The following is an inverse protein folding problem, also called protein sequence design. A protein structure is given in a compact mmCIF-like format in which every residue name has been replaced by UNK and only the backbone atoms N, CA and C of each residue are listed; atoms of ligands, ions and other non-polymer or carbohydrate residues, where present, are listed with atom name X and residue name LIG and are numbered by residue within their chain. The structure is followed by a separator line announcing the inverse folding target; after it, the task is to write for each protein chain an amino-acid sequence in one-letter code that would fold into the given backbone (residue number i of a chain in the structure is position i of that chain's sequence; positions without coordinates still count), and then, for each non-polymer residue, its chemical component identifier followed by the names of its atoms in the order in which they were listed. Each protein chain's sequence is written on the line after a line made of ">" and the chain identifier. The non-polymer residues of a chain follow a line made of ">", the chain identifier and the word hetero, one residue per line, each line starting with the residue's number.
data_IF_604958779225
#
_entry.id   IF_604958779225
#
_cell.length_a   1.000
_cell.length_b   1.000
_cell.length_c   1.000
_cell.angle_alpha   90.00
_cell.angle_beta   90.00
_cell.angle_gamma   90.00
#
_symmetry.space_group_name_H-M   'P 1'
#
loop_
_entity.id
_entity.type
_entity.pdbx_description
1 polymer ?
#
# COMPACT_ATOMS: atom_id res chain seq x y z
N UNK A 1 -22.19 -14.64 -12.32
CA UNK A 1 -21.31 -14.18 -11.68
C UNK A 1 -22.11 -14.11 -10.15
N UNK A 2 -21.07 -14.48 -9.22
CA UNK A 2 -21.95 -14.12 -7.43
C UNK A 2 -21.13 -12.84 -7.14
N UNK A 3 -21.66 -12.37 -6.51
CA UNK A 3 -21.43 -11.12 -5.65
C UNK A 3 -20.31 -11.13 -5.24
N UNK A 4 -19.51 -11.67 -4.53
CA UNK A 4 -17.88 -12.20 -3.90
C UNK A 4 -17.43 -12.17 -5.34
N UNK A 5 -17.59 -13.28 -6.96
CA UNK A 5 -16.84 -13.23 -8.03
C UNK A 5 -16.55 -11.69 -8.09
N UNK A 6 -17.25 -10.75 -8.20
CA UNK A 6 -17.65 -9.55 -8.58
C UNK A 6 -16.09 -8.64 -7.67
N UNK A 7 -16.40 -8.97 -6.57
CA UNK A 7 -15.37 -8.40 -5.36
C UNK A 7 -13.67 -8.94 -5.59
N UNK A 8 -13.57 -10.21 -5.98
CA UNK A 8 -12.85 -10.78 -6.28
C UNK A 8 -11.91 -10.50 -7.32
N UNK A 9 -12.40 -9.95 -8.53
CA UNK A 9 -12.52 -8.97 -10.01
C UNK A 9 -11.79 -7.88 -9.24
N UNK A 10 -12.18 -7.20 -8.29
CA UNK A 10 -11.63 -5.95 -8.27
C UNK A 10 -10.42 -5.77 -7.90
N UNK A 11 -10.39 -6.92 -6.19
CA UNK A 11 -9.35 -7.69 -5.60
C UNK A 11 -8.03 -8.12 -6.23
N UNK A 12 -7.91 -8.04 -7.94
CA UNK A 12 -7.04 -9.17 -8.47
C UNK A 12 -5.30 -8.12 -8.10
N UNK A 13 -4.62 -8.79 -7.64
CA UNK A 13 -3.39 -7.97 -7.43
C UNK A 13 -2.72 -7.70 -8.32
N UNK A 14 -2.73 -7.69 -10.45
CA UNK A 14 -2.24 -6.67 -10.97
C UNK A 14 -2.84 -5.51 -10.50
N UNK A 15 -3.75 -5.40 -10.21
CA UNK A 15 -4.95 -4.14 -10.45
C UNK A 15 -4.34 -3.36 -9.27
N UNK A 16 -4.93 -4.11 -7.89
CA UNK A 16 -4.31 -3.80 -6.48
C UNK A 16 -2.98 -3.55 -5.78
N UNK A 17 -2.18 -4.18 -6.41
CA UNK A 17 -1.04 -4.32 -5.86
C UNK A 17 0.42 -3.86 -6.79
N UNK A 18 0.33 -4.25 -8.11
CA UNK A 18 1.46 -4.12 -9.09
C UNK A 18 1.27 -2.65 -9.87
N UNK A 19 -0.20 -2.70 -9.88
CA UNK A 19 -0.46 -1.47 -10.56
C UNK A 19 0.08 0.16 -9.64
N UNK A 20 -0.33 0.39 -8.83
CA UNK A 20 0.02 1.07 -7.50
C UNK A 20 1.87 1.15 -7.68
N UNK A 21 2.47 0.03 -7.77
CA UNK A 21 3.76 -0.40 -7.63
C UNK A 21 4.39 0.50 -8.79
N UNK A 22 4.04 0.26 -9.96
CA UNK A 22 4.16 0.82 -11.51
C UNK A 22 4.24 2.14 -10.95
N UNK A 23 2.98 2.61 -10.91
CA UNK A 23 2.56 4.39 -11.06
C UNK A 23 3.62 4.76 -9.85
N UNK A 24 4.59 4.27 -8.74
CA UNK A 24 5.29 4.96 -7.56
C UNK A 24 6.57 4.58 -8.18
N UNK A 25 6.82 3.60 -8.96
CA UNK A 25 8.04 3.76 -9.53
C UNK A 25 8.14 4.76 -11.00
N UNK A 26 6.97 5.30 -11.79
CA UNK A 26 6.97 6.41 -12.57
C UNK A 26 6.99 7.86 -11.96
N UNK A 27 6.64 7.70 -11.22
CA UNK A 27 7.00 9.04 -10.08
C UNK A 27 8.20 8.85 -9.51
N UNK A 28 8.89 7.86 -9.45
CA UNK A 28 9.98 8.05 -8.76
C UNK A 28 11.40 8.21 -10.23
N UNK A 29 10.92 7.71 -11.10
CA UNK A 29 12.10 7.72 -12.96
C UNK A 29 11.22 9.14 -13.20
N UNK A 30 10.24 9.96 -12.86
CA UNK A 30 9.55 11.27 -13.83
C UNK A 30 10.35 12.37 -12.88
N UNK A 31 10.10 12.08 -11.32
CA UNK A 31 11.23 13.28 -10.77
C UNK A 31 12.11 14.12 -10.73
N UNK A 32 11.39 15.56 -10.98
CA UNK A 32 13.11 16.24 -11.58
C UNK A 32 13.91 16.53 -10.56
N UNK A 33 14.95 15.38 -10.55
CA UNK A 33 15.73 15.78 -9.26
C UNK A 33 17.01 15.73 -9.36
N UNK A 34 17.55 15.81 -10.65
CA UNK A 34 19.03 16.21 -11.26
C UNK A 34 19.27 17.07 -10.64
N UNK A 35 18.76 18.17 -10.79
CA UNK A 35 19.22 19.70 -10.22
C UNK A 35 19.19 20.29 -8.72
N UNK A 36 18.14 19.19 -7.77
CA UNK A 36 18.17 19.41 -6.44
C UNK A 36 19.17 19.57 -5.92
N UNK A 37 19.39 21.12 -5.14
CA UNK A 37 20.60 21.70 -4.29
C UNK A 37 19.15 21.17 -3.05
N UNK A 38 20.63 20.15 -2.17
CA UNK A 38 19.88 20.25 -0.65
C UNK A 38 21.05 20.41 -0.02
N UNK A 39 20.90 21.06 0.62
CA UNK A 39 22.24 21.86 1.25
C UNK A 39 22.12 22.07 2.92
N UNK A 40 21.03 22.34 3.55
CA UNK A 40 19.99 22.03 4.51
C UNK A 40 19.46 21.16 4.91
N UNK A 41 19.05 20.63 6.13
CA UNK A 41 18.09 19.69 6.75
C UNK A 41 16.19 20.25 5.97
N UNK A 42 16.44 20.98 6.22
CA UNK A 42 15.04 22.05 5.96
C UNK A 42 15.17 21.58 3.99
N UNK A 43 16.34 22.19 3.34
CA UNK A 43 15.75 22.02 1.92
C UNK A 43 15.60 20.59 1.57
N UNK A 44 16.45 19.71 2.56
CA UNK A 44 16.24 18.19 2.18
C UNK A 44 14.52 18.03 2.39
N UNK A 45 14.20 18.11 3.42
CA UNK A 45 12.54 17.81 3.81
C UNK A 45 11.53 18.55 2.88
N UNK A 46 12.05 19.74 2.42
CA UNK A 46 10.92 20.56 1.49
C UNK A 46 11.16 19.15 0.35
N UNK A 47 12.03 19.23 -0.15
CA UNK A 47 12.78 18.51 -1.64
C UNK A 47 11.88 17.14 -1.27
N UNK A 48 11.69 15.85 -0.61
CA UNK A 48 11.38 15.09 0.19
C UNK A 48 9.74 15.07 0.33
N UNK A 49 9.08 16.48 0.50
CA UNK A 49 8.14 16.54 0.57
C UNK A 49 7.14 17.17 -0.98
N UNK A 50 7.79 17.55 -1.94
CA UNK A 50 7.62 18.00 -2.78
C UNK A 50 7.30 16.46 -4.00
N UNK A 51 8.74 15.69 -3.78
CA UNK A 51 8.73 14.22 -4.24
C UNK A 51 7.81 13.26 -3.69
N UNK A 52 7.10 13.18 -2.51
CA UNK A 52 6.41 12.49 -1.75
C UNK A 52 4.97 12.63 -2.97
N UNK A 53 4.68 14.30 -2.99
CA UNK A 53 3.46 14.88 -2.97
C UNK A 53 3.17 14.60 -4.44
N UNK A 54 4.29 14.75 -5.40
CA UNK A 54 4.64 14.02 -6.87
C UNK A 54 4.55 12.61 -7.12
N UNK A 55 4.54 11.88 -6.08
CA UNK A 55 4.52 10.22 -6.23
C UNK A 55 3.00 9.66 -5.56
N UNK A 56 2.59 10.38 -4.75
CA UNK A 56 1.27 10.26 -4.69
C UNK A 56 0.38 10.60 -5.34
N UNK A 57 0.40 11.42 -6.02
CA UNK A 57 -0.62 11.94 -6.93
C UNK A 57 -0.28 11.07 -8.85
N UNK A 58 0.80 10.22 -8.91
CA UNK A 58 0.93 8.87 -9.51
C UNK A 58 0.11 8.00 -8.66
N UNK A 59 0.35 7.48 -7.97
CA UNK A 59 0.04 6.24 -7.31
C UNK A 59 -1.48 6.86 -7.25
N UNK A 60 -1.90 7.62 -7.07
CA UNK A 60 -3.58 7.55 -7.16
C UNK A 60 -4.64 7.88 -7.91
N UNK A 61 -3.83 8.44 -9.08
CA UNK A 61 -4.37 8.46 -10.13
C UNK A 61 -5.52 10.15 -10.21
N UNK A 62 -5.48 10.51 -8.97
CA UNK A 62 -6.20 11.55 -8.91
C UNK A 62 -5.61 12.86 -7.18
N UNK A 63 -5.83 13.92 -7.29
CA UNK A 63 -4.82 14.60 -6.59
C UNK A 63 -5.89 14.92 -5.37
N UNK A 64 -6.27 14.21 -4.51
CA UNK A 64 -6.48 14.69 -3.12
C UNK A 64 -5.29 16.11 -3.09
N UNK A 65 -6.27 17.10 -2.74
CA UNK A 65 -5.71 18.53 -2.11
C UNK A 65 -4.98 18.03 -1.20
N UNK A 66 -3.90 17.78 -0.51
CA UNK A 66 -3.37 17.84 0.37
C UNK A 66 -2.42 18.94 0.64
N UNK A 67 -2.47 19.56 1.20
CA UNK A 67 -1.60 20.91 1.27
C UNK A 67 -0.25 20.60 1.76
N UNK A 68 0.51 21.47 1.35
CA UNK A 68 2.05 21.08 1.28
C UNK A 68 2.59 20.68 3.19
N UNK A 69 1.46 21.26 4.08
CA UNK A 69 1.52 20.95 5.80
C UNK A 69 1.67 19.63 5.72
N UNK A 70 0.45 19.15 5.16
CA UNK A 70 -0.03 17.39 5.62
C UNK A 70 1.08 16.67 4.94
N UNK A 71 1.47 16.80 3.32
CA UNK A 71 2.32 16.13 3.16
C UNK A 71 4.27 16.68 3.90
N UNK A 72 4.59 17.60 4.11
CA UNK A 72 5.67 17.58 4.96
C UNK A 72 5.36 16.89 6.58
N UNK A 73 4.38 16.75 6.94
CA UNK A 73 4.24 16.00 8.14
C UNK A 73 4.17 14.83 7.99
N UNK A 74 3.24 14.29 6.88
CA UNK A 74 3.70 12.93 6.74
C UNK A 74 4.94 12.22 6.39
N UNK A 75 6.01 12.87 5.16
CA UNK A 75 7.25 12.60 5.32
C UNK A 75 8.38 12.34 6.56
N UNK A 76 7.68 13.53 7.52
CA UNK A 76 8.62 13.94 9.01
C UNK A 76 8.11 12.67 9.57
N UNK A 77 6.93 12.19 9.56
CA UNK A 77 6.73 10.96 10.45
C UNK A 77 7.09 9.48 10.04
N UNK A 78 7.21 9.27 8.33
CA UNK A 78 8.21 8.17 7.33
C UNK A 78 9.35 8.95 7.72
N UNK A 79 9.91 9.53 7.99
CA UNK A 79 11.41 9.36 7.95
C UNK A 79 11.73 9.24 9.78
N UNK A 80 10.97 9.79 10.67
CA UNK A 80 11.12 9.42 11.73
C UNK A 80 10.69 8.01 12.01
N UNK A 81 9.63 7.15 11.59
CA UNK A 81 9.70 5.70 11.85
C UNK A 81 10.60 4.53 11.12
N UNK A 82 11.78 5.28 9.90
CA UNK A 82 12.49 4.81 9.67
C UNK A 82 14.23 4.72 10.80
N UNK A 83 14.19 5.76 11.05
CA UNK A 83 15.55 6.00 11.75
C UNK A 83 15.85 7.01 12.74
N UNK A 84 14.33 6.95 13.79
CA UNK A 84 14.05 7.13 14.78
C UNK A 84 14.12 9.27 14.98
N UNK A 85 14.18 9.40 16.27
CA UNK A 85 13.98 10.65 16.55
C UNK A 85 14.33 12.14 16.18
N UNK A 86 15.58 11.62 15.79
CA UNK A 86 16.37 12.22 14.79
C UNK A 86 16.28 11.69 13.16
N UNK A 87 15.05 11.14 12.68
CA UNK A 87 15.12 10.73 11.75
C UNK A 87 15.48 11.72 10.08
N UNK A 88 14.96 12.94 10.30
CA UNK A 88 15.14 13.94 8.78
C UNK A 88 16.79 13.87 9.23
N UNK A 89 17.76 14.45 9.92
CA UNK A 89 18.91 14.27 9.98
C UNK A 89 20.27 13.25 9.41
N UNK A 90 19.59 12.28 9.66
CA UNK A 90 19.94 10.65 9.58
C UNK A 90 20.03 11.08 8.10
N UNK A 91 18.36 10.82 7.82
CA UNK A 91 17.85 10.80 6.05
C UNK A 91 18.78 11.53 5.16
N UNK A 92 18.82 12.60 6.18
CA UNK A 92 19.75 13.67 5.21
C UNK A 92 21.04 13.57 5.09
N UNK A 93 21.95 12.74 5.82
CA UNK A 93 23.43 12.71 6.21
C UNK A 93 23.45 11.11 5.25
N UNK A 94 22.35 10.25 5.33
CA UNK A 94 22.33 9.56 4.06
C UNK A 94 22.22 10.34 2.55
N UNK A 95 21.30 10.72 2.53
CA UNK A 95 21.07 11.43 1.23
C UNK A 95 22.81 11.89 0.80
N UNK A 96 23.40 13.08 1.80
CA UNK A 96 24.79 13.53 1.51
C UNK A 96 25.69 12.82 1.24
N UNK A 97 25.54 11.48 1.77
CA UNK A 97 27.04 10.69 2.15
C UNK A 97 26.72 9.68 0.56
N UNK A 98 25.76 9.44 0.47
CA UNK A 98 25.52 8.07 -0.96
C UNK A 98 25.38 6.94 -0.20
N UNK A 99 25.58 6.77 1.31
CA UNK A 99 25.24 5.45 1.89
C UNK A 99 24.12 5.00 1.71
N UNK A 100 23.83 3.53 1.76
CA UNK A 100 22.57 2.99 1.24
C UNK A 100 21.69 3.30 0.28
N UNK A 101 22.72 3.63 -1.08
CA UNK A 101 21.60 4.16 -2.00
C UNK A 101 21.75 5.87 -1.85
N UNK A 102 21.58 6.67 -0.76
CA UNK A 102 22.07 7.67 -1.24
C UNK A 102 20.17 8.40 -1.33
N UNK A 103 20.33 9.58 -1.34
CA UNK A 103 18.65 10.53 -1.71
C UNK A 103 18.48 9.90 -2.91
N UNK A 104 18.58 8.73 -3.83
CA UNK A 104 17.71 7.77 -4.44
C UNK A 104 17.13 6.32 -3.72
N UNK A 105 18.03 6.11 -3.39
CA UNK A 105 17.75 4.79 -2.25
C UNK A 105 16.41 5.95 -1.02
N UNK A 106 16.59 6.68 -0.95
CA UNK A 106 15.69 7.87 0.06
C UNK A 106 14.04 7.61 -0.62
N UNK A 107 14.44 8.30 -1.81
CA UNK A 107 13.22 8.42 -2.84
C UNK A 107 12.45 7.44 -2.76
N UNK A 108 13.11 6.29 -3.29
CA UNK A 108 12.76 5.23 -3.46
C UNK A 108 11.87 3.75 -3.00
N UNK A 109 12.33 4.17 -0.85
CA UNK A 109 12.00 3.90 0.21
C UNK A 109 10.52 4.45 -0.07
N UNK A 110 10.42 6.52 0.06
CA UNK A 110 8.87 7.02 -0.03
C UNK A 110 7.80 6.40 -1.36
N UNK A 111 8.44 6.56 -2.12
CA UNK A 111 7.47 5.84 -3.27
C UNK A 111 6.89 4.32 -3.23
N UNK A 112 7.57 3.21 -2.73
CA UNK A 112 6.96 2.81 -2.08
C UNK A 112 6.20 2.54 -0.68
N UNK A 113 6.61 3.33 0.08
CA UNK A 113 5.60 3.64 1.49
C UNK A 113 4.20 4.14 0.97
N UNK A 114 4.21 5.44 -0.61
CA UNK A 114 2.86 6.05 -0.84
C UNK A 114 2.40 4.47 -1.78
N UNK A 115 2.92 3.81 -2.69
CA UNK A 115 2.21 2.62 -2.68
C UNK A 115 1.28 1.34 -2.08
N UNK A 116 2.45 1.78 -1.44
CA UNK A 116 2.15 0.28 0.05
C UNK A 116 0.52 1.03 0.50
N UNK A 117 0.88 2.34 1.00
CA UNK A 117 -0.35 3.01 2.04
C UNK A 117 -1.53 3.04 0.81
N UNK A 118 -1.50 3.14 -0.45
CA UNK A 118 -2.96 3.34 -1.55
C UNK A 118 -3.52 1.88 -1.55
N UNK A 119 -2.38 1.13 -1.84
CA UNK A 119 -2.98 -0.52 -2.13
C UNK A 119 -3.59 -0.46 -0.20
N UNK A 120 -3.33 -0.40 0.94
CA UNK A 120 -3.96 -0.66 2.02
C UNK A 120 -5.31 0.03 2.06
N UNK A 121 -5.53 1.10 1.88
CA UNK A 121 -6.46 2.29 1.92
C UNK A 121 -7.80 1.64 0.38
N UNK A 122 -7.20 1.47 -0.36
CA UNK A 122 -7.94 0.93 -1.61
C UNK A 122 -8.54 -0.83 -1.63
N UNK A 123 -8.11 -1.30 -0.90
CA UNK A 123 -8.27 -2.76 -0.80
C UNK A 123 -9.43 -2.82 0.69
N UNK A 124 -9.00 -2.05 1.38
CA UNK A 124 -9.73 -1.72 2.59
C UNK A 124 -11.21 -1.54 2.61
N UNK A 125 -11.13 -0.06 1.35
CA UNK A 125 -12.48 0.51 0.81
C UNK A 125 -13.04 -0.36 0.02
N UNK A 126 -12.86 -1.17 -0.59
CA UNK A 126 -13.22 -2.19 -1.89
C UNK A 126 -14.31 -3.17 -0.94
N UNK A 127 -13.35 -3.57 -0.06
CA UNK A 127 -13.70 -4.96 1.15
C UNK A 127 -15.21 -4.66 2.13
N UNK A 128 -14.80 -3.61 2.48
CA UNK A 128 -15.70 -2.17 3.68
C UNK A 128 -17.22 -2.17 2.62
N UNK A 129 -16.98 -1.85 1.39
CA UNK A 129 -17.92 -1.26 0.68
C UNK A 129 -18.73 -2.97 0.24
N UNK A 130 -17.90 -3.74 -0.27
CA UNK A 130 -18.56 -5.09 -0.54
C UNK A 130 -19.62 -5.71 1.07
N UNK A 131 -18.97 -5.55 2.28
CA UNK A 131 -19.45 -6.15 3.03
C UNK A 131 -20.08 -5.33 4.16
N UNK A 132 -21.09 -4.03 3.64
CA UNK A 132 -21.84 -2.75 4.01
C UNK A 132 -23.28 -3.00 3.09
N UNK A 133 -22.58 -3.67 1.88
CA UNK A 133 -24.14 -3.99 1.00
C UNK A 133 -24.53 -5.52 1.40
N UNK A 134 -24.04 -6.64 2.22
CA UNK A 134 -24.58 -7.51 2.21
C UNK A 134 -24.99 -7.98 4.05
N UNK A 135 -25.79 -8.14 3.86
CA UNK A 135 -26.60 -8.61 5.36
C UNK A 135 -25.85 -10.10 6.00
N UNK A 136 -26.27 -10.58 7.32
CA UNK A 136 -25.47 -11.21 7.79
C UNK A 136 -25.75 -12.80 6.84
N UNK A 137 -26.95 -13.12 6.56
CA UNK A 137 -26.72 -14.58 5.95
C UNK A 137 -25.84 -14.17 4.26
N UNK A 138 -26.02 -13.10 3.55
CA UNK A 138 -25.46 -12.85 2.39
C UNK A 138 -23.47 -13.14 2.90
N UNK A 139 -23.55 -12.75 3.75
CA UNK A 139 -21.54 -12.85 4.28
C UNK A 139 -21.38 -13.93 4.77
N UNK A 140 -22.72 -14.75 5.65
CA UNK A 140 -22.25 -16.38 5.36
C UNK A 140 -22.09 -16.87 4.53
N UNK A 141 -23.07 -16.94 3.33
CA UNK A 141 -22.75 -17.66 2.11
C UNK A 141 -21.61 -16.77 1.44
N UNK A 142 -21.24 -15.94 0.86
CA UNK A 142 -19.64 -15.69 0.63
C UNK A 142 -18.93 -15.99 1.31
N UNK A 143 -18.98 -16.25 2.53
CA UNK A 143 -17.66 -16.68 3.29
C UNK A 143 -17.42 -18.24 2.95
N UNK A 144 -18.91 -18.97 3.13
CA UNK A 144 -18.56 -20.32 2.61
C UNK A 144 -18.42 -20.54 1.34
N UNK A 145 -18.93 -19.90 -0.01
CA UNK A 145 -18.22 -19.42 -1.11
C UNK A 145 -16.71 -19.43 -1.30
N UNK A 146 -16.32 -18.43 -0.67
CA UNK A 146 -14.91 -18.65 -0.97
C UNK A 146 -14.13 -19.27 -0.03
N UNK A 147 -14.96 -20.03 0.79
CA UNK A 147 -13.56 -21.13 2.02
C UNK A 147 -13.89 -22.11 0.72
N UNK A 148 -14.35 -22.32 -0.41
CA UNK A 148 -14.68 -23.90 -0.99
C UNK A 148 -13.79 -23.58 -2.11
N UNK A 149 -13.53 -22.27 -2.80
CA UNK A 149 -13.07 -22.04 -3.77
C UNK A 149 -11.68 -21.85 -3.26
N UNK A 150 -10.98 -21.36 -2.04
CA UNK A 150 -9.66 -21.32 -1.79
C UNK A 150 -8.91 -21.96 -0.25
N UNK A 151 -10.07 -23.39 -1.04
CA UNK A 151 -9.73 -24.21 0.22
C UNK A 151 -7.88 -24.73 0.49
N UNK A 152 -7.30 -24.72 -0.45
CA UNK A 152 -6.11 -25.22 -0.72
C UNK A 152 -4.81 -24.01 -0.50
N UNK A 153 -5.59 -23.01 -0.47
CA UNK A 153 -4.47 -21.82 0.08
C UNK A 153 -5.16 -21.06 1.53
N UNK A 154 -5.69 -21.42 2.00
CA UNK A 154 -5.75 -21.07 2.94
C UNK A 154 -5.41 -21.42 4.61
N UNK A 155 -4.73 -21.36 5.72
CA UNK A 155 -4.14 -21.56 6.62
C UNK A 155 -5.45 -22.58 7.42
N UNK A 156 -4.92 -23.74 7.60
CA UNK A 156 -5.60 -24.87 8.13
C UNK A 156 -6.47 -24.45 9.62
N UNK A 157 -5.80 -23.44 10.11
CA UNK A 157 -6.37 -22.47 11.50
C UNK A 157 -8.45 -21.49 10.99
N UNK A 158 -8.17 -21.23 10.28
CA UNK A 158 -9.14 -20.69 9.29
C UNK A 158 -10.46 -21.48 8.94
N UNK A 159 -9.80 -22.70 8.61
CA UNK A 159 -11.24 -23.89 8.30
C UNK A 159 -11.26 -24.97 9.40
N UNK A 160 -11.10 -24.61 10.26
CA UNK A 160 -11.27 -24.92 11.89
C UNK A 160 -13.05 -25.03 12.20
N UNK A 161 -13.78 -25.94 13.18
CA UNK A 161 -14.65 -25.22 13.55
C UNK A 161 -15.70 -24.98 12.30
N UNK A 162 -15.42 -25.79 11.41
CA UNK A 162 -16.63 -25.55 10.37
C UNK A 162 -16.33 -24.48 9.80
N UNK A 163 -15.44 -23.39 9.73
CA UNK A 163 -14.85 -22.48 8.67
C UNK A 163 -15.58 -20.68 9.57
N UNK A 164 -15.94 -21.40 11.36
CA UNK A 164 -16.64 -20.21 11.62
C UNK A 164 -15.29 -18.83 12.06
N UNK A 165 -14.49 -19.51 11.86
CA UNK A 165 -12.90 -18.46 12.34
C UNK A 165 -13.32 -17.83 10.80
N UNK A 166 -13.26 -18.32 9.87
CA UNK A 166 -13.51 -17.85 8.83
C UNK A 166 -13.66 -16.73 8.84
N UNK A 167 -15.37 -16.89 8.98
CA UNK A 167 -16.52 -16.09 9.14
C UNK A 167 -16.50 -14.43 9.91
N UNK A 168 -15.82 -15.11 11.26
CA UNK A 168 -15.72 -14.06 11.95
C UNK A 168 -14.25 -13.15 11.71
N UNK A 169 -13.78 -13.51 11.11
CA UNK A 169 -12.53 -12.98 10.27
C UNK A 169 -12.41 -12.65 8.79
N UNK A 170 -13.97 -12.64 8.48
CA UNK A 170 -13.67 -12.49 6.68
C UNK A 170 -13.45 -11.20 6.16
N UNK A 171 -14.01 -10.75 6.91
CA UNK A 171 -12.96 -8.91 6.18
C UNK A 171 -11.43 -8.95 5.94
N UNK A 172 -10.86 -9.32 6.98
CA UNK A 172 -9.12 -9.08 7.15
C UNK A 172 -9.04 -10.25 6.41
N UNK A 173 -9.59 -11.40 5.96
CA UNK A 173 -9.59 -12.88 4.95
C UNK A 173 -9.69 -12.06 3.43
N UNK A 174 -10.82 -11.07 3.07
CA UNK A 174 -10.80 -10.95 2.07
C UNK A 174 -9.58 -9.50 2.02
N UNK A 175 -9.02 -8.44 2.65
CA UNK A 175 -8.51 -7.58 2.91
C UNK A 175 -6.57 -8.47 2.08
N UNK A 176 -6.66 -9.70 2.89
CA UNK A 176 -5.06 -10.37 2.73
C UNK A 176 -5.30 -10.92 1.53
N UNK A 177 -6.54 -11.48 0.49
CA UNK A 177 -6.71 -11.95 -0.34
C UNK A 177 -5.92 -11.63 -1.52
N UNK A 178 -5.60 -10.46 -2.04
CA UNK A 178 -4.74 -9.91 -3.01
C UNK A 178 -3.31 -10.26 -3.03
N UNK A 179 -2.77 -10.19 -1.05
CA UNK A 179 -1.19 -10.60 -1.04
C UNK A 179 -0.95 -12.31 -1.30
N UNK A 180 -1.98 -12.62 -0.61
CA UNK A 180 -2.00 -14.18 -0.89
C UNK A 180 -1.90 -14.88 -2.27
N UNK A 181 -2.59 -14.19 -3.04
CA UNK A 181 -2.74 -14.80 -4.62
C UNK A 181 -1.67 -14.20 -5.15
N UNK A 182 -1.20 -13.12 -5.07
CA UNK A 182 0.33 -12.60 -5.88
C UNK A 182 0.94 -13.75 -5.42
N UNK A 183 1.27 -14.31 -3.90
CA UNK A 183 2.25 -15.15 -3.59
C UNK A 183 2.70 -16.41 -4.00
N UNK A 184 0.96 -16.40 -4.18
CA UNK A 184 0.86 -18.03 -4.85
C UNK A 184 1.54 -18.18 -6.30
N UNK A 185 1.13 -17.11 -7.41
CA UNK A 185 1.20 -17.03 -9.17
C UNK A 185 2.92 -16.62 -9.54
N UNK A 186 3.42 -16.12 -7.99
CA UNK A 186 4.53 -16.08 -8.20
C UNK A 186 5.68 -16.76 -8.06
N UNK A 187 5.36 -18.24 -7.17
CA UNK A 187 5.82 -19.67 -7.39
C UNK A 187 5.75 -20.70 -8.25
N UNK A 188 5.01 -20.43 -9.44
CA UNK A 188 4.85 -21.33 -10.68
C UNK A 188 6.07 -20.42 -11.51
#
# INVERSE_FOLDING_TARGET
>A
MTVLSDLLVKLDPVKVIDGPERRADFGLDTFPSANACVESCQDFLHFMTLFHQSVQSCVWEYWPYYDYSWNRNQVFKLLRSYFGENGVEHAHLIARTGIHGGLYGLMKRIAKHAASEFQRIDIHVTVEEFLMYLDDEEKEDAAREYSERFEDYLPPELLENNGLTLLMRFEKVLENHPYMIRNVTLRI
#
